data_IF_886468764206
#
_entry.id   IF_886468764206
#
_cell.length_a   1.000
_cell.length_b   1.000
_cell.length_c   1.000
_cell.angle_alpha   90.00
_cell.angle_beta   90.00
_cell.angle_gamma   90.00
#
_symmetry.space_group_name_H-M   'P 1'
#
loop_
_entity.id
_entity.type
_entity.pdbx_description
1 polymer ?
#
# COMPACT_ATOMS: atom_id res chain seq x y z
N UNK A 1 61.75 21.87 8.52
CA UNK A 1 61.29 21.83 6.63
C UNK A 1 61.15 20.34 6.42
N UNK A 2 59.54 19.84 6.48
CA UNK A 2 58.66 19.86 5.63
C UNK A 2 59.21 18.83 4.41
N UNK A 3 58.64 17.20 4.03
CA UNK A 3 57.47 17.65 3.39
C UNK A 3 56.72 15.73 3.88
N UNK A 4 55.86 15.84 3.91
CA UNK A 4 54.81 14.88 4.37
C UNK A 4 54.22 14.54 3.07
N UNK A 5 54.64 13.30 2.66
CA UNK A 5 53.92 12.50 1.84
C UNK A 5 52.66 11.80 2.57
N UNK A 6 51.73 12.08 1.63
CA UNK A 6 50.51 12.26 1.24
C UNK A 6 50.11 10.81 1.93
N UNK A 7 49.38 10.81 2.42
CA UNK A 7 48.95 9.06 2.65
C UNK A 7 47.42 8.92 2.08
N UNK A 8 47.18 8.85 0.92
CA UNK A 8 45.98 8.42 0.03
C UNK A 8 45.24 7.67 0.65
N UNK A 9 44.32 8.29 1.65
CA UNK A 9 43.32 7.82 2.28
C UNK A 9 42.32 7.67 1.18
N UNK A 10 41.90 6.26 0.83
CA UNK A 10 40.52 5.82 -0.21
C UNK A 10 39.49 6.40 0.21
N UNK A 11 39.32 7.55 0.34
CA UNK A 11 37.97 7.65 0.51
C UNK A 11 37.09 6.77 -0.36
N UNK A 12 36.81 5.57 -0.46
CA UNK A 12 35.70 5.72 -1.02
C UNK A 12 34.39 6.02 -0.59
N UNK A 13 34.06 7.11 -0.99
CA UNK A 13 32.73 7.56 -1.28
C UNK A 13 31.79 6.52 -1.92
N UNK A 14 31.19 6.37 -0.50
CA UNK A 14 30.33 5.08 -0.36
C UNK A 14 29.04 6.00 -1.35
N UNK A 15 28.91 5.72 -2.59
CA UNK A 15 27.83 6.16 -3.83
C UNK A 15 27.44 4.97 -3.36
N UNK A 16 26.52 4.66 -2.30
CA UNK A 16 25.05 5.23 -2.44
C UNK A 16 24.17 4.15 -3.99
N UNK A 17 24.50 2.99 -4.46
CA UNK A 17 23.75 1.64 -4.69
C UNK A 17 22.86 0.84 -4.07
N UNK A 18 21.92 0.66 -3.63
CA UNK A 18 21.23 0.51 -2.80
C UNK A 18 21.29 -1.18 -3.19
N UNK A 19 21.18 -2.04 -2.35
CA UNK A 19 21.46 -3.69 -2.54
C UNK A 19 20.32 -4.22 -4.20
N UNK A 20 20.74 -4.36 -4.98
CA UNK A 20 19.81 -4.89 -6.08
C UNK A 20 18.48 -5.64 -5.58
N UNK A 21 18.79 -6.36 -4.35
CA UNK A 21 17.33 -7.24 -3.83
C UNK A 21 16.62 -6.10 -3.08
N UNK A 22 17.24 -4.87 -2.63
CA UNK A 22 16.32 -3.64 -2.12
C UNK A 22 15.65 -3.34 -2.99
N UNK A 23 16.29 -2.76 -4.43
CA UNK A 23 15.28 -1.78 -5.36
C UNK A 23 14.31 -2.61 -6.18
N UNK A 24 14.71 -4.06 -6.13
CA UNK A 24 13.72 -5.28 -7.03
C UNK A 24 12.51 -5.22 -5.85
N UNK A 25 12.53 -5.32 -4.55
CA UNK A 25 11.49 -5.69 -3.68
C UNK A 25 10.60 -4.09 -3.64
N UNK A 26 11.75 -3.07 -3.42
CA UNK A 26 10.84 -1.39 -3.63
C UNK A 26 10.11 -1.36 -4.93
N UNK A 27 10.65 -1.93 -6.13
CA UNK A 27 10.12 -1.89 -7.05
C UNK A 27 8.50 -2.68 -7.30
N UNK A 28 8.60 -3.89 -6.93
CA UNK A 28 7.80 -4.74 -6.91
C UNK A 28 6.57 -4.32 -5.56
N UNK A 29 7.07 -3.84 -4.42
CA UNK A 29 5.80 -2.80 -3.82
C UNK A 29 5.19 -1.67 -4.82
N UNK A 30 5.70 -0.91 -5.67
CA UNK A 30 4.80 0.16 -6.11
C UNK A 30 4.14 -0.05 -7.19
N UNK A 31 4.67 -1.32 -7.89
CA UNK A 31 3.71 -1.98 -9.00
C UNK A 31 2.70 -2.39 -8.62
N UNK A 32 2.56 -3.67 -7.61
CA UNK A 32 1.72 -3.80 -6.66
C UNK A 32 0.90 -2.91 -6.66
N UNK A 33 1.10 -1.74 -5.77
CA UNK A 33 0.31 -1.32 -5.04
C UNK A 33 -0.58 -0.30 -6.41
N UNK A 34 0.60 0.34 -6.91
CA UNK A 34 -0.39 0.95 -8.54
C UNK A 34 -1.56 -0.08 -9.08
N UNK A 35 -1.30 -0.81 -9.48
CA UNK A 35 -2.32 -1.96 -9.77
C UNK A 35 -3.20 -2.35 -9.23
N UNK A 36 -3.11 -2.43 -7.69
CA UNK A 36 -4.42 -2.65 -6.54
C UNK A 36 -5.05 -1.38 -7.07
N UNK A 37 -4.72 -0.21 -7.21
CA UNK A 37 -5.66 0.82 -7.13
C UNK A 37 -6.11 1.17 -8.62
N UNK A 38 -5.37 0.77 -9.60
CA UNK A 38 -6.38 0.79 -10.93
C UNK A 38 -7.40 -0.09 -11.00
N UNK A 39 -6.70 -1.36 -10.10
CA UNK A 39 -8.72 -2.09 -9.87
C UNK A 39 -9.22 -1.97 -9.15
N UNK A 40 -8.70 -1.84 -8.22
CA UNK A 40 -10.19 -1.81 -6.68
C UNK A 40 -10.38 -0.03 -6.74
N UNK A 41 -9.72 1.16 -6.72
CA UNK A 41 -9.87 2.50 -6.43
C UNK A 41 -10.83 2.97 -7.41
N UNK A 42 -10.04 2.89 -8.65
CA UNK A 42 -10.50 4.00 -9.72
C UNK A 42 -12.05 3.39 -10.28
N UNK A 43 -12.17 2.16 -10.53
CA UNK A 43 -13.37 1.72 -11.47
C UNK A 43 -14.54 1.76 -10.17
N UNK A 44 -14.05 1.01 -9.08
CA UNK A 44 -15.47 1.42 -8.17
C UNK A 44 -15.86 2.52 -7.32
N UNK A 45 -14.70 3.67 -7.45
CA UNK A 45 -15.10 5.28 -6.92
C UNK A 45 -16.01 5.45 -8.38
N UNK A 46 -15.38 5.68 -9.74
CA UNK A 46 -16.04 5.69 -11.00
C UNK A 46 -17.59 5.84 -10.95
N UNK A 47 -18.09 4.22 -10.64
CA UNK A 47 -18.74 3.69 -10.80
C UNK A 47 -19.90 4.54 -9.50
N UNK A 48 -19.64 4.21 -8.27
CA UNK A 48 -20.05 4.93 -7.28
C UNK A 48 -20.44 6.39 -7.29
N UNK A 49 -19.70 7.51 -7.97
CA UNK A 49 -20.17 8.61 -7.91
C UNK A 49 -20.92 8.86 -9.11
N UNK A 50 -20.74 7.87 -10.59
CA UNK A 50 -21.94 8.38 -11.57
C UNK A 50 -23.57 7.84 -10.37
N UNK A 51 -22.76 6.64 -10.35
CA UNK A 51 -24.58 6.03 -9.86
C UNK A 51 -25.60 6.92 -8.88
N UNK A 52 -24.18 7.53 -7.77
CA UNK A 52 -25.00 8.28 -6.43
C UNK A 52 -25.49 9.46 -7.41
N UNK A 53 -25.04 10.39 -8.19
CA UNK A 53 -25.67 11.37 -8.98
C UNK A 53 -26.78 10.90 -9.94
N UNK A 54 -26.61 9.91 -10.70
CA UNK A 54 -28.18 9.20 -11.08
C UNK A 54 -29.38 9.26 -10.45
N UNK A 55 -28.66 8.66 -9.33
CA UNK A 55 -30.12 8.59 -7.64
C UNK A 55 -30.58 10.20 -7.61
N UNK A 56 -29.68 10.92 -7.60
CA UNK A 56 -29.82 12.23 -6.76
C UNK A 56 -30.86 13.34 -7.95
N UNK A 57 -30.44 12.93 -9.15
CA UNK A 57 -31.33 13.50 -10.22
C UNK A 57 -32.53 12.70 -9.98
N UNK A 58 -32.60 11.35 -9.97
CA UNK A 58 -34.00 10.75 -10.13
C UNK A 58 -35.09 11.70 -9.12
N UNK A 59 -34.04 11.66 -7.52
CA UNK A 59 -35.05 11.56 -6.37
C UNK A 59 -35.55 13.27 -6.70
N UNK A 60 -34.89 14.25 -7.10
CA UNK A 60 -35.25 15.47 -7.46
C UNK A 60 -36.48 15.27 -9.09
N UNK A 61 -36.40 14.95 -9.60
CA UNK A 61 -37.21 14.44 -10.80
C UNK A 61 -38.71 13.67 -10.02
N UNK A 62 -38.36 12.77 -9.09
CA UNK A 62 -39.46 12.37 -8.87
C UNK A 62 -40.31 13.30 -7.73
N UNK A 63 -39.66 14.11 -6.84
CA UNK A 63 -40.02 15.37 -5.68
C UNK A 63 -40.75 16.37 -6.88
N UNK A 64 -39.98 16.78 -8.05
CA UNK A 64 -41.11 17.93 -8.91
C UNK A 64 -41.91 17.31 -10.10
N UNK A 65 -42.38 15.82 -10.01
CA UNK A 65 -43.22 15.59 -10.66
C UNK A 65 -44.54 15.75 -10.06
N UNK A 66 -45.23 16.81 -11.05
CA UNK A 66 -46.93 16.85 -10.55
C UNK A 66 -47.88 15.32 -11.09
N UNK A 67 -47.92 14.58 -11.35
CA UNK A 67 -48.06 13.65 -11.67
C UNK A 67 -46.97 12.53 -12.05
N UNK A 68 -47.22 11.38 -11.17
CA UNK A 68 -46.60 10.20 -11.31
C UNK A 68 -46.53 9.85 -12.49
N UNK A 69 -47.90 9.21 -13.03
CA UNK A 69 -48.05 8.36 -14.20
C UNK A 69 -47.37 9.19 -15.02
N UNK A 70 -46.59 10.60 -15.53
CA UNK A 70 -45.88 11.05 -16.48
C UNK A 70 -44.47 10.69 -16.48
N UNK A 71 -43.79 10.37 -15.30
CA UNK A 71 -42.34 10.12 -15.08
C UNK A 71 -42.24 8.65 -14.64
N UNK A 72 -43.71 7.70 -15.08
CA UNK A 72 -43.31 5.94 -14.34
C UNK A 72 -41.93 5.22 -15.32
N UNK A 73 -42.24 5.29 -16.64
CA UNK A 73 -41.75 4.91 -17.73
C UNK A 73 -40.11 5.01 -17.50
N UNK A 74 -39.94 6.20 -17.22
CA UNK A 74 -38.89 7.18 -17.76
C UNK A 74 -38.23 6.41 -16.00
N UNK A 75 -38.79 6.87 -14.99
CA UNK A 75 -37.91 6.56 -13.99
C UNK A 75 -37.74 4.67 -14.08
N UNK A 76 -38.79 4.10 -14.19
CA UNK A 76 -38.38 2.12 -14.38
C UNK A 76 -36.85 2.25 -15.62
N UNK A 77 -37.05 3.40 -16.45
CA UNK A 77 -35.51 2.62 -17.09
C UNK A 77 -34.53 3.28 -16.85
N UNK A 78 -34.56 4.15 -16.13
CA UNK A 78 -33.07 5.20 -15.30
C UNK A 78 -32.92 3.97 -13.91
N UNK A 79 -33.92 3.11 -13.23
CA UNK A 79 -33.61 2.69 -11.73
C UNK A 79 -32.99 1.11 -12.37
N UNK A 80 -33.74 0.71 -14.32
CA UNK A 80 -33.43 -0.54 -14.68
C UNK A 80 -31.07 -0.56 -15.11
N UNK A 81 -31.20 1.11 -15.42
CA UNK A 81 -29.82 1.28 -15.49
C UNK A 81 -28.85 1.57 -14.79
N UNK A 82 -29.43 2.32 -13.32
CA UNK A 82 -28.86 2.04 -12.30
C UNK A 82 -28.17 0.61 -11.58
N UNK A 83 -29.39 -0.08 -11.67
CA UNK A 83 -28.65 -1.45 -11.08
C UNK A 83 -28.30 -1.90 -12.05
N UNK A 84 -28.61 -2.30 -13.48
CA UNK A 84 -27.25 -3.05 -14.80
C UNK A 84 -25.87 -2.37 -13.83
N UNK A 85 -25.25 -1.43 -13.73
CA UNK A 85 -24.08 -0.48 -13.58
C UNK A 85 -23.88 -0.91 -12.30
N UNK A 86 -24.61 -1.20 -11.22
CA UNK A 86 -24.07 -1.51 -9.69
C UNK A 86 -24.12 -3.11 -10.13
N UNK A 87 -24.51 -4.21 -11.06
CA UNK A 87 -24.26 -5.57 -11.36
C UNK A 87 -23.10 -5.44 -11.75
N UNK A 88 -22.59 -4.55 -13.09
CA UNK A 88 -21.36 -4.45 -13.24
C UNK A 88 -20.26 -4.21 -12.35
N UNK A 89 -20.62 -3.74 -11.68
CA UNK A 89 -19.65 -3.03 -10.67
C UNK A 89 -18.94 -4.10 -9.61
N UNK A 90 -20.46 -4.81 -9.11
CA UNK A 90 -20.48 -6.20 -8.13
C UNK A 90 -19.61 -7.17 -8.76
N UNK A 91 -19.79 -7.45 -10.06
CA UNK A 91 -19.19 -8.54 -10.62
C UNK A 91 -17.66 -8.71 -10.64
N UNK A 92 -17.47 -7.32 -10.56
CA UNK A 92 -15.73 -7.19 -10.23
C UNK A 92 -14.95 -7.78 -8.99
N UNK A 93 -16.34 -7.78 -7.78
CA UNK A 93 -15.88 -8.65 -6.68
C UNK A 93 -15.01 -9.81 -6.73
N UNK A 94 -15.05 -10.84 -7.26
CA UNK A 94 -14.56 -12.31 -7.56
C UNK A 94 -12.82 -11.77 -8.02
N UNK A 95 -12.93 -11.39 -9.22
CA UNK A 95 -11.51 -10.65 -9.77
C UNK A 95 -10.82 -9.65 -8.95
N UNK A 96 -11.68 -8.68 -8.10
CA UNK A 96 -10.67 -8.51 -7.06
C UNK A 96 -10.15 -8.93 -6.09
N UNK A 97 -11.46 -10.27 -5.29
CA UNK A 97 -10.39 -11.08 -4.56
C UNK A 97 -9.34 -11.86 -5.08
N UNK A 98 -9.49 -12.47 -6.21
CA UNK A 98 -8.84 -13.28 -6.54
C UNK A 98 -7.15 -12.33 -6.97
N UNK A 99 -7.32 -11.26 -7.25
CA UNK A 99 -6.25 -10.22 -7.66
C UNK A 99 -5.70 -10.01 -6.19
N UNK A 100 -6.05 -9.54 -4.89
CA UNK A 100 -6.11 -8.87 -3.76
C UNK A 100 -5.57 -10.50 -3.29
N UNK A 101 -5.69 -11.62 -3.49
CA UNK A 101 -5.37 -12.54 -2.30
C UNK A 101 -3.78 -13.10 -2.87
N UNK A 102 -3.78 -12.85 -4.45
CA UNK A 102 -2.19 -13.37 -4.60
C UNK A 102 -1.56 -12.18 -4.43
N UNK A 103 -1.89 -10.91 -4.52
CA UNK A 103 -0.86 -9.36 -4.40
C UNK A 103 -0.19 -9.98 -2.83
N UNK A 104 -1.00 -10.24 -1.67
CA UNK A 104 -0.84 -10.00 -0.45
C UNK A 104 -0.31 -11.39 -0.35
N UNK A 105 -0.38 -12.79 -0.45
CA UNK A 105 0.58 -13.23 -1.14
C UNK A 105 2.28 -12.88 -1.24
N UNK A 106 2.29 -12.37 -2.23
CA UNK A 106 3.75 -12.09 -3.04
C UNK A 106 3.92 -10.85 -2.14
N UNK A 107 3.63 -9.68 -1.40
CA UNK A 107 3.96 -8.94 0.10
C UNK A 107 4.15 -9.59 0.67
N UNK A 108 3.88 -10.60 1.13
CA UNK A 108 4.11 -11.05 2.60
C UNK A 108 5.42 -11.79 1.75
N UNK A 109 5.36 -12.46 0.97
CA UNK A 109 7.15 -12.91 -0.04
C UNK A 109 7.94 -12.29 0.71
N UNK A 110 7.86 -11.07 -0.53
CA UNK A 110 8.49 -10.09 -0.07
C UNK A 110 9.06 -9.52 1.12
N UNK A 111 8.55 -9.48 2.23
CA UNK A 111 8.77 -9.16 3.29
C UNK A 111 9.32 -10.09 4.34
N UNK A 112 9.41 -11.29 3.70
CA UNK A 112 10.08 -12.64 3.93
C UNK A 112 11.08 -12.11 4.13
N UNK A 113 11.57 -12.15 2.35
CA UNK A 113 12.91 -11.95 1.42
C UNK A 113 13.76 -10.17 2.44
N UNK A 114 12.66 -8.89 3.05
CA UNK A 114 13.25 -8.26 3.78
C UNK A 114 13.86 -9.10 5.19
N UNK A 115 13.37 -9.55 5.86
CA UNK A 115 13.65 -10.05 7.14
C UNK A 115 14.76 -11.00 7.01
N UNK A 116 14.82 -11.77 6.23
CA UNK A 116 16.24 -12.52 5.77
C UNK A 116 17.53 -11.78 5.36
N UNK A 117 17.34 -10.39 4.60
CA UNK A 117 18.61 -9.52 4.53
C UNK A 117 18.64 -9.39 6.05
N UNK A 118 17.71 -8.71 6.40
CA UNK A 118 18.19 -8.46 8.06
C UNK A 118 18.92 -9.30 9.02
N UNK A 119 18.59 -10.24 9.01
CA UNK A 119 19.28 -11.61 9.83
C UNK A 119 20.78 -11.81 8.84
N UNK A 120 20.73 -11.62 7.65
CA UNK A 120 22.02 -11.22 7.16
C UNK A 120 23.27 -10.56 7.56
N UNK A 121 22.92 -9.26 8.00
CA UNK A 121 23.31 -8.31 8.18
C UNK A 121 23.66 -8.10 9.50
N UNK A 122 22.67 -8.98 10.36
CA UNK A 122 23.08 -8.82 11.65
C UNK A 122 24.32 -10.29 12.03
N UNK A 123 23.94 -11.23 11.17
CA UNK A 123 25.23 -12.65 11.63
C UNK A 123 26.93 -11.87 10.76
N UNK A 124 26.74 -10.70 10.11
CA UNK A 124 27.60 -9.87 9.99
C UNK A 124 27.98 -9.02 10.66
N UNK A 125 27.32 -8.49 11.55
CA UNK A 125 27.82 -7.32 12.64
C UNK A 125 28.27 -8.42 14.17
N UNK A 126 27.48 -9.24 13.73
CA UNK A 126 28.22 -10.57 15.12
C UNK A 126 30.10 -11.25 14.20
N UNK A 127 29.95 -11.31 13.35
CA UNK A 127 31.30 -12.16 12.58
C UNK A 127 31.94 -10.77 12.64
N UNK A 128 31.79 -9.55 12.20
CA UNK A 128 32.81 -8.54 12.99
C UNK A 128 33.20 -7.89 14.14
N UNK A 129 32.30 -7.94 15.24
CA UNK A 129 31.95 -7.63 16.24
C UNK A 129 32.99 -8.78 17.10
N UNK A 130 33.17 -9.62 16.38
CA UNK A 130 33.97 -10.95 16.71
C UNK A 130 35.30 -10.45 16.91
N UNK A 131 35.95 -10.53 15.05
CA UNK A 131 37.13 -10.19 15.34
C UNK A 131 37.50 -9.32 15.61
N UNK A 132 37.06 -8.15 16.06
CA UNK A 132 37.28 -6.51 16.30
C UNK A 132 38.03 -6.87 17.60
N UNK A 133 36.81 -7.64 18.39
CA UNK A 133 37.46 -8.21 19.92
C UNK A 133 38.29 -9.04 19.87
N UNK A 134 38.55 -10.06 19.10
CA UNK A 134 40.05 -10.53 18.73
C UNK A 134 41.13 -9.87 18.95
N UNK A 135 41.24 -9.17 17.57
CA UNK A 135 42.31 -7.94 17.31
C UNK A 135 42.46 -7.39 19.25
N UNK A 136 41.46 -6.73 19.58
CA UNK A 136 41.38 -6.06 20.95
C UNK A 136 42.38 -6.98 21.74
N UNK A 137 42.07 -8.12 22.15
CA UNK A 137 42.61 -8.72 23.00
C UNK A 137 44.40 -9.32 22.56
N UNK A 138 44.57 -9.30 21.30
CA UNK A 138 45.78 -10.00 20.70
C UNK A 138 46.78 -8.73 20.92
N UNK A 139 45.80 -7.58 20.55
CA UNK A 139 46.86 -6.24 20.69
C UNK A 139 48.12 -6.08 21.80
N UNK A 140 47.85 -6.23 23.08
CA UNK A 140 48.71 -6.02 24.26
C UNK A 140 49.60 -6.63 23.89
N UNK A 141 49.58 -8.12 23.59
CA UNK A 141 50.09 -9.20 23.51
C UNK A 141 51.28 -9.38 21.92
N UNK A 142 51.47 -8.55 21.14
CA UNK A 142 51.78 -8.26 19.82
C UNK A 142 53.38 -8.11 20.26
N UNK A 143 54.31 -9.15 19.50
CA UNK A 143 55.55 -9.10 19.49
C UNK A 143 56.53 -8.03 18.74
N UNK A 144 55.88 -7.73 17.49
CA UNK A 144 56.42 -6.33 16.92
C UNK A 144 55.36 -5.35 16.31
N UNK A 145 56.03 -4.20 15.99
CA UNK A 145 55.68 -2.92 15.48
C UNK A 145 54.05 -3.20 14.45
N UNK A 146 54.73 -3.71 13.72
CA UNK A 146 54.20 -4.49 12.02
C UNK A 146 52.88 -4.95 12.96
N UNK A 147 53.20 -5.64 13.85
CA UNK A 147 52.02 -6.65 14.43
C UNK A 147 50.90 -5.95 15.70
N UNK A 148 51.48 -4.78 15.84
CA UNK A 148 50.72 -3.79 16.42
C UNK A 148 49.86 -3.35 15.65
N UNK A 149 50.42 -2.46 14.69
CA UNK A 149 49.82 -1.99 13.48
C UNK A 149 48.85 -2.77 12.48
N UNK A 150 49.00 -3.93 12.37
CA UNK A 150 47.80 -4.53 12.26
C UNK A 150 46.85 -5.17 12.83
N UNK A 151 46.91 -5.17 14.31
CA UNK A 151 45.31 -5.31 14.83
C UNK A 151 45.11 -4.05 15.13
N UNK A 152 45.51 -2.85 15.11
CA UNK A 152 44.95 -1.89 15.30
C UNK A 152 44.28 -1.12 14.15
N UNK A 153 45.01 -1.62 12.62
CA UNK A 153 44.15 -1.59 11.21
C UNK A 153 42.60 -2.59 11.07
N UNK A 154 43.37 -3.68 11.71
CA UNK A 154 42.05 -4.41 11.81
C UNK A 154 40.85 -3.93 12.99
N UNK A 155 41.09 -3.35 14.14
CA UNK A 155 39.85 -2.67 15.02
C UNK A 155 39.63 -1.75 14.35
N UNK A 156 40.15 -0.62 13.69
CA UNK A 156 39.86 0.51 12.75
C UNK A 156 38.62 0.07 11.48
N UNK A 157 39.10 -0.50 10.45
CA UNK A 157 38.13 -1.16 9.63
C UNK A 157 37.32 -1.54 10.12
N UNK A 158 37.51 -2.62 11.36
CA UNK A 158 36.00 -3.37 11.20
C UNK A 158 34.98 -2.61 11.98
N UNK A 159 35.54 -1.82 12.68
CA UNK A 159 34.50 -0.62 12.90
C UNK A 159 33.83 0.41 12.39
N UNK A 160 34.59 0.86 11.41
CA UNK A 160 34.02 1.67 10.22
C UNK A 160 33.09 0.58 9.12
N UNK A 161 33.47 -0.53 9.51
CA UNK A 161 32.51 -2.14 8.43
C UNK A 161 31.50 -1.58 9.58
N UNK A 162 31.22 -2.01 10.64
CA UNK A 162 30.42 -2.06 11.60
C UNK A 162 29.20 -0.83 11.83
N UNK A 163 29.75 -0.01 11.77
CA UNK A 163 29.06 1.34 11.55
C UNK A 163 28.16 1.62 10.55
N UNK A 164 28.48 0.95 9.16
CA UNK A 164 28.04 1.08 7.92
C UNK A 164 26.84 -0.62 7.86
N UNK A 165 27.18 -1.16 8.38
CA UNK A 165 26.01 -2.26 8.35
C UNK A 165 24.71 -2.33 9.67
N UNK A 166 25.63 -1.62 10.39
CA UNK A 166 24.08 -1.10 11.36
C UNK A 166 23.24 0.60 10.43
N UNK A 167 23.79 1.05 10.05
CA UNK A 167 23.07 2.34 9.02
C UNK A 167 22.35 1.16 8.14
N UNK A 168 22.41 -0.35 7.50
CA UNK A 168 21.92 -0.57 6.52
C UNK A 168 20.51 -1.07 7.01
N UNK A 169 21.02 -1.63 8.80
CA UNK A 169 20.04 -2.26 9.59
C UNK A 169 18.93 -1.02 9.66
N UNK A 170 19.43 -0.21 10.01
CA UNK A 170 18.32 0.80 10.11
C UNK A 170 17.49 1.40 9.17
N UNK A 171 18.20 1.14 7.88
CA UNK A 171 16.97 1.37 6.69
C UNK A 171 16.51 -0.08 6.50
N UNK A 172 16.90 -1.18 6.48
CA UNK A 172 15.94 -2.10 6.18
C UNK A 172 14.53 -2.55 7.69
N UNK A 173 15.27 -2.50 8.87
CA UNK A 173 13.92 -2.11 9.59
C UNK A 173 13.55 -1.00 9.43
N UNK A 174 13.08 -0.27 8.58
CA UNK A 174 12.57 1.04 8.59
C UNK A 174 11.44 0.22 7.29
N UNK A 175 12.00 -0.17 6.51
CA UNK A 175 11.34 -0.47 5.62
C UNK A 175 10.51 -1.86 5.78
N UNK A 176 10.87 -2.72 6.53
CA UNK A 176 10.39 -3.54 6.78
C UNK A 176 8.47 -3.09 7.92
N UNK A 177 8.92 -2.03 8.81
CA UNK A 177 7.64 -1.28 9.56
C UNK A 177 7.07 -0.55 8.21
N UNK A 178 7.68 -0.42 7.20
CA UNK A 178 6.80 0.31 5.91
C UNK A 178 5.91 -0.43 5.11
N UNK A 179 6.45 -1.89 5.52
CA UNK A 179 5.74 -2.99 4.22
C UNK A 179 4.86 -3.58 5.43
N UNK A 180 4.89 -3.68 6.57
CA UNK A 180 4.00 -4.07 7.61
C UNK A 180 3.03 -2.94 7.62
N UNK A 181 3.10 -1.38 7.55
CA UNK A 181 1.76 -0.51 7.58
C UNK A 181 1.02 -0.79 6.35
N UNK A 182 1.81 -1.23 5.05
CA UNK A 182 0.95 -0.57 3.66
C UNK A 182 0.28 -2.12 3.95
N UNK A 183 0.69 -3.57 4.05
CA UNK A 183 0.43 -4.84 4.27
C UNK A 183 -1.45 -4.68 5.00
N UNK A 184 -1.48 -3.87 6.06
CA UNK A 184 -1.89 -3.70 7.50
C UNK A 184 -3.15 -2.74 6.64
N UNK A 185 -2.73 -1.60 5.67
CA UNK A 185 -4.00 -0.28 4.95
C UNK A 185 -4.31 -1.43 3.77
N UNK A 186 -3.47 -2.23 2.74
CA UNK A 186 -4.33 -2.96 2.09
C UNK A 186 -4.98 -3.66 2.33
N UNK A 187 -5.39 -4.46 3.68
CA UNK A 187 -6.02 -5.50 4.09
C UNK A 187 -7.54 -4.56 4.49
N UNK A 188 -7.17 -3.92 4.87
CA UNK A 188 -8.46 -3.12 5.69
C UNK A 188 -9.05 -2.20 4.28
N UNK A 189 -8.33 -1.97 3.21
CA UNK A 189 -8.84 -1.26 2.51
C UNK A 189 -9.27 -2.56 1.27
N UNK A 190 -9.35 -3.76 1.41
CA UNK A 190 -9.83 -5.20 0.72
C UNK A 190 -11.04 -5.25 1.68
N UNK A 191 -11.09 -5.09 2.67
CA UNK A 191 -12.41 -5.22 3.53
C UNK A 191 -13.43 -4.28 3.14
N UNK A 192 -12.80 -3.31 2.47
CA UNK A 192 -13.98 -1.95 2.52
C UNK A 192 -14.30 -2.15 0.86
N UNK A 193 -13.25 -2.51 -0.09
CA UNK A 193 -13.55 -2.12 -1.20
C UNK A 193 -15.10 -3.81 -1.53
N UNK A 194 -14.91 -5.03 -0.47
CA UNK A 194 -15.39 -5.99 -0.57
C UNK A 194 -16.97 -5.50 0.07
N UNK A 195 -17.08 -4.80 0.57
CA UNK A 195 -18.60 -4.47 1.40
C UNK A 195 -18.92 -3.30 0.64
N UNK A 196 -17.91 -2.33 0.12
CA UNK A 196 -18.87 -1.78 -1.48
C UNK A 196 -19.65 -2.33 -2.29
N UNK A 197 -18.94 -3.36 -2.94
CA UNK A 197 -18.91 -3.99 -3.89
C UNK A 197 -20.28 -4.83 -3.51
N UNK A 198 -20.61 -5.40 -2.26
CA UNK A 198 -21.49 -6.36 -1.79
C UNK A 198 -22.99 -5.30 -1.53
N UNK A 199 -22.62 -3.97 -1.32
CA UNK A 199 -23.70 -2.99 -1.18
C UNK A 199 -23.93 -2.73 -2.43
N UNK A 200 -23.29 -2.47 -3.21
CA UNK A 200 -24.11 -2.44 -4.66
C UNK A 200 -24.36 -3.51 -5.44
N UNK A 201 -24.39 -4.93 -5.02
CA UNK A 201 -24.91 -6.29 -5.25
C UNK A 201 -26.90 -5.76 -4.91
N UNK A 202 -26.83 -5.52 -3.62
CA UNK A 202 -27.70 -5.66 -2.69
C UNK A 202 -28.88 -4.36 -3.48
N UNK A 203 -27.84 -3.56 -3.67
CA UNK A 203 -28.80 -2.30 -4.23
C UNK A 203 -28.87 -2.43 -5.66
N UNK A 204 -28.52 -3.27 -6.81
CA UNK A 204 -29.11 -3.64 -7.31
C UNK A 204 -29.97 -4.46 -7.81
N UNK A 205 -30.00 -5.03 -6.57
CA UNK A 205 -31.35 -6.24 -6.26
C UNK A 205 -33.02 -5.60 -5.99
N UNK A 206 -32.45 -3.99 -5.17
CA UNK A 206 -33.60 -3.26 -4.70
C UNK A 206 -33.85 -2.50 -5.97
N UNK A 207 -33.09 -1.81 -6.51
CA UNK A 207 -33.04 -1.06 -8.03
C UNK A 207 -34.30 -1.67 -8.85
N UNK A 208 -33.79 -3.06 -8.89
CA UNK A 208 -34.79 -3.99 -9.89
C UNK A 208 -36.12 -4.40 -9.40
N UNK A 209 -36.05 -4.72 -8.58
CA UNK A 209 -37.54 -4.93 -8.22
C UNK A 209 -38.26 -3.57 -7.65
N UNK A 210 -37.81 -2.20 -7.85
CA UNK A 210 -38.00 -1.33 -7.85
C UNK A 210 -38.75 -0.77 -9.28
N UNK A 211 -38.07 -1.32 -10.02
CA UNK A 211 -38.22 -0.73 -11.71
C UNK A 211 -39.33 -1.73 -12.09
N UNK A 212 -39.06 -2.45 -11.95
CA UNK A 212 -40.26 -3.93 -11.52
C UNK A 212 -41.74 -3.65 -11.57
N UNK A 213 -41.64 -2.80 -10.03
CA UNK A 213 -42.63 -2.13 -8.91
C UNK A 213 -43.63 -1.26 -9.64
N UNK A 214 -42.58 -0.47 -10.81
CA UNK A 214 -42.79 0.82 -10.97
C UNK A 214 -43.57 0.44 -12.79
N UNK A 215 -43.29 -0.42 -13.21
CA UNK A 215 -43.72 -1.06 -14.50
C UNK A 215 -45.53 -1.78 -14.07
N UNK A 216 -45.22 -2.56 -12.90
CA UNK A 216 -46.81 -2.78 -12.46
C UNK A 216 -47.58 -1.91 -12.23
N UNK A 217 -47.38 -0.44 -12.79
CA UNK A 217 -48.15 1.04 -12.60
C UNK A 217 -48.89 1.04 -11.13
N UNK A 218 -48.07 0.28 -9.98
CA UNK A 218 -48.96 0.12 -8.21
C UNK A 218 -48.76 0.58 -7.51
N UNK A 219 -47.48 1.39 -7.53
CA UNK A 219 -47.26 2.38 -6.58
C UNK A 219 -45.55 3.11 -6.47
N UNK A 220 -45.47 4.09 -7.86
CA UNK A 220 -43.91 4.32 -7.90
C UNK A 220 -43.64 5.01 -6.33
N UNK A 221 -44.36 5.96 -5.80
CA UNK A 221 -44.54 6.28 -4.14
C UNK A 221 -43.21 4.90 -2.83
N UNK A 222 -44.46 3.76 -3.43
CA UNK A 222 -43.94 2.56 -2.02
C UNK A 222 -42.22 2.38 -2.53
N UNK A 223 -42.19 1.56 -3.89
CA UNK A 223 -40.83 1.43 -4.75
C UNK A 223 -39.99 2.75 -3.69
N UNK A 224 -40.02 4.21 -4.40
CA UNK A 224 -39.04 5.53 -3.65
C UNK A 224 -38.75 5.25 -2.39
N UNK A 225 -39.98 4.77 -1.25
CA UNK A 225 -40.07 5.03 0.37
C UNK A 225 -38.83 3.95 0.44
N UNK A 226 -38.90 2.67 -0.11
CA UNK A 226 -37.97 1.35 -0.19
C UNK A 226 -36.61 1.61 -0.12
N UNK A 227 -36.32 2.63 -1.12
CA UNK A 227 -35.37 2.70 -1.60
C UNK A 227 -34.25 4.20 -0.74
N UNK A 228 -35.32 4.59 0.09
CA UNK A 228 -34.25 5.58 1.49
C UNK A 228 -33.67 5.03 2.37
N UNK A 229 -33.91 3.55 2.80
CA UNK A 229 -33.36 2.88 3.37
C UNK A 229 -31.89 2.44 3.14
N UNK A 230 -31.46 2.65 1.84
CA UNK A 230 -30.12 2.41 1.26
C UNK A 230 -28.67 3.72 2.46
N UNK A 231 -29.11 4.24 3.13
CA UNK A 231 -28.23 5.25 3.57
C UNK A 231 -27.03 4.60 4.16
N UNK A 232 -25.89 5.04 4.11
CA UNK A 232 -24.61 4.15 4.35
C UNK A 232 -23.73 3.82 3.72
N UNK A 233 -24.01 4.25 2.37
CA UNK A 233 -23.27 4.26 1.21
C UNK A 233 -22.03 5.15 1.23
N UNK A 234 -22.53 6.71 1.15
CA UNK A 234 -21.47 7.48 1.52
C UNK A 234 -20.67 7.07 2.49
N UNK A 235 -20.87 7.08 3.69
CA UNK A 235 -19.91 7.16 4.74
C UNK A 235 -19.09 6.00 4.53
N UNK A 236 -19.28 4.85 3.64
CA UNK A 236 -18.11 3.16 3.32
C UNK A 236 -17.19 4.22 2.37
N UNK A 237 -17.72 4.91 1.69
CA UNK A 237 -17.12 5.74 0.25
C UNK A 237 -16.24 6.70 0.53
N UNK A 238 -16.07 7.40 1.86
CA UNK A 238 -15.28 8.43 2.66
C UNK A 238 -14.52 7.53 3.29
N UNK A 239 -14.38 6.55 3.78
CA UNK A 239 -13.56 5.79 4.09
C UNK A 239 -12.96 4.55 3.08
N UNK A 240 -13.34 4.00 2.61
CA UNK A 240 -12.53 3.85 1.06
C UNK A 240 -12.00 4.65 0.49
N UNK A 241 -11.75 6.24 0.47
CA UNK A 241 -11.31 7.15 -0.18
C UNK A 241 -10.19 7.68 1.12
N UNK A 242 -10.23 7.29 2.52
CA UNK A 242 -9.54 7.66 3.39
C UNK A 242 -7.93 6.62 3.31
N UNK A 243 -8.62 4.75 3.26
CA UNK A 243 -7.72 4.30 2.96
C UNK A 243 -6.41 4.30 1.74
N UNK A 244 -7.28 4.47 1.16
CA UNK A 244 -6.37 4.78 -0.54
C UNK A 244 -5.39 6.03 -0.59
N UNK A 245 -5.97 6.90 0.39
CA UNK A 245 -5.08 8.02 0.50
C UNK A 245 -4.05 7.23 1.36
N UNK A 246 -4.09 6.87 2.34
CA UNK A 246 -3.11 6.05 3.86
C UNK A 246 -2.39 5.23 2.36
N UNK A 247 -2.49 4.34 2.14
CA UNK A 247 -1.94 3.64 1.24
C UNK A 247 -1.06 4.51 -0.12
N UNK A 248 -1.45 5.50 -0.72
CA UNK A 248 -0.49 6.54 -1.56
C UNK A 248 0.59 6.95 -0.18
N UNK A 249 0.07 7.05 0.64
CA UNK A 249 0.98 8.35 1.62
C UNK A 249 2.21 7.50 2.25
N UNK A 250 1.89 6.25 2.04
CA UNK A 250 3.12 5.14 2.54
C UNK A 250 3.90 4.77 1.13
N UNK A 251 3.39 4.91 0.15
CA UNK A 251 3.61 4.80 -1.06
C UNK A 251 5.01 5.91 -1.58
N UNK A 252 4.61 7.17 -1.30
CA UNK A 252 5.53 8.06 -1.52
C UNK A 252 6.40 7.89 -0.39
N UNK A 253 6.34 7.47 0.93
CA UNK A 253 7.09 7.47 2.00
C UNK A 253 8.53 6.87 1.62
N UNK A 254 7.92 4.99 1.03
CA UNK A 254 9.01 4.28 0.19
C UNK A 254 9.71 4.59 -0.83
N UNK A 255 8.79 5.76 -1.78
CA UNK A 255 9.33 6.21 -2.54
C UNK A 255 10.58 7.22 -2.66
N UNK A 256 10.20 7.71 -1.94
CA UNK A 256 11.68 9.23 -1.32
C UNK A 256 12.66 8.43 -1.34
N UNK A 257 13.99 9.75 -1.63
CA UNK A 257 15.05 9.30 -1.55
C UNK A 257 15.89 10.00 0.19
N UNK A 258 14.19 10.74 0.58
CA UNK A 258 14.86 10.81 1.81
C UNK A 258 14.36 10.19 3.03
N UNK A 259 13.80 9.04 2.62
CA UNK A 259 13.58 7.67 3.39
C UNK A 259 14.79 7.18 4.19
N UNK A 260 15.80 7.46 3.06
CA UNK A 260 17.00 6.33 3.15
C UNK A 260 18.02 7.62 3.30
N UNK A 261 18.17 8.77 3.62
CA UNK A 261 19.19 9.55 3.97
C UNK A 261 19.16 10.22 4.88
N UNK A 262 18.30 10.01 6.01
CA UNK A 262 18.45 10.18 7.60
C UNK A 262 18.93 9.34 8.62
N UNK A 263 19.87 8.18 8.26
CA UNK A 263 20.43 7.41 8.89
C UNK A 263 21.54 8.17 8.76
N UNK A 264 22.48 8.99 8.48
CA UNK A 264 23.54 9.51 8.39
C UNK A 264 24.01 10.97 9.59
N UNK A 265 22.82 11.33 9.90
CA UNK A 265 22.94 12.43 11.43
C UNK A 265 23.01 11.48 12.92
#
# INVERSE_FOLDING_TARGET
>A
MLALCLWNSPQAAATSDLPEQFVSIKQFLLDTVSESQRIGAATTQALLQSNLIAFQQLKLRVDEASRMDDIIEELSIELDRIAANFEEAASMRRDYHKYTRKSNRQLNEKRHETRDAISEIDQHIAEKTREMEQARLALPNAKSDIERDRYQMTINANQSVLHSLQTQIDIWQRFDSAQARLLSTLKISTERVDYVLFVLEKNAQVYREAANTAKLRNNVRLALTDLQALGGIESSLIDLAASWREVDQIVKEIGRQEFFSNARS
#
